data_IF_616442272029
#
_entry.id   IF_616442272029
#
_cell.length_a   1.000
_cell.length_b   1.000
_cell.length_c   1.000
_cell.angle_alpha   90.00
_cell.angle_beta   90.00
_cell.angle_gamma   90.00
#
_symmetry.space_group_name_H-M   'P 1'
#
loop_
_entity.id
_entity.type
_entity.pdbx_description
1 polymer ?
#
# COMPACT_ATOMS: atom_id res chain seq x y z
N UNK A 1 -8.90 34.18 0.65
CA UNK A 1 -9.38 32.60 0.12
C UNK A 1 -8.36 31.90 0.31
N UNK A 2 -8.31 31.15 1.60
CA UNK A 2 -7.53 30.25 1.65
C UNK A 2 -7.80 28.87 0.14
N UNK A 3 -6.68 28.76 -0.44
CA UNK A 3 -6.63 27.84 -1.35
C UNK A 3 -6.98 26.41 -0.30
N UNK A 4 -8.26 25.78 0.07
CA UNK A 4 -8.56 24.67 0.45
C UNK A 4 -7.54 23.42 0.27
N UNK A 5 -6.78 22.78 0.89
CA UNK A 5 -5.68 21.42 1.14
C UNK A 5 -6.91 20.65 -0.17
N UNK A 6 -6.03 20.55 -1.07
CA UNK A 6 -6.52 19.45 -1.59
C UNK A 6 -6.93 17.76 -1.10
N UNK A 7 -7.85 17.25 -1.27
CA UNK A 7 -8.08 15.54 -0.29
C UNK A 7 -7.02 15.06 -0.34
N UNK A 8 -6.75 14.91 -1.10
CA UNK A 8 -5.42 14.13 -1.52
C UNK A 8 -4.27 14.67 -0.54
N UNK A 9 -3.86 15.67 -0.93
CA UNK A 9 -2.82 16.56 -0.87
C UNK A 9 -3.01 16.22 1.43
N UNK A 10 -4.01 16.29 1.63
CA UNK A 10 -4.28 16.26 3.50
C UNK A 10 -3.88 14.67 3.44
N UNK A 11 -4.42 13.78 2.55
CA UNK A 11 -4.13 12.21 2.43
C UNK A 11 -2.75 11.77 2.75
N UNK A 12 -2.08 12.69 1.89
CA UNK A 12 -0.68 12.70 1.18
C UNK A 12 0.27 13.02 2.76
N UNK A 13 -0.11 14.21 2.92
CA UNK A 13 0.59 14.43 4.64
C UNK A 13 0.01 13.37 5.36
N UNK A 14 -0.94 13.45 6.16
CA UNK A 14 -1.30 12.05 7.25
C UNK A 14 -0.36 10.80 6.65
N UNK A 15 -0.39 9.96 5.62
CA UNK A 15 0.91 9.31 5.31
C UNK A 15 2.09 9.56 5.41
N UNK A 16 2.77 10.35 5.66
CA UNK A 16 3.91 10.77 5.36
C UNK A 16 4.37 10.84 6.54
N UNK A 17 3.22 11.67 7.68
CA UNK A 17 3.60 11.95 8.97
C UNK A 17 3.26 10.60 9.78
N UNK A 18 3.08 9.76 9.51
CA UNK A 18 2.90 8.26 9.98
C UNK A 18 4.09 7.44 9.29
N UNK A 19 4.98 8.16 8.73
CA UNK A 19 6.36 7.21 8.07
C UNK A 19 6.29 6.71 6.34
N UNK A 20 4.92 6.53 5.78
CA UNK A 20 5.15 6.55 4.83
C UNK A 20 5.34 6.54 3.77
N UNK A 21 5.72 6.16 2.91
CA UNK A 21 6.74 6.64 1.83
C UNK A 21 5.48 6.67 0.48
N UNK A 22 5.16 7.60 0.25
CA UNK A 22 4.24 8.30 -0.55
C UNK A 22 4.16 8.31 -2.14
N UNK A 23 3.21 7.74 -3.44
CA UNK A 23 3.76 8.37 -4.53
C UNK A 23 2.54 8.54 -5.27
N UNK A 24 2.15 9.44 -6.33
CA UNK A 24 1.16 9.93 -7.22
C UNK A 24 1.24 9.17 -8.11
N UNK A 25 -0.09 8.08 -8.04
CA UNK A 25 -0.68 7.83 -9.50
C UNK A 25 -1.64 8.66 -10.26
N UNK A 26 -1.32 9.21 -11.79
CA UNK A 26 -2.27 9.31 -12.43
C UNK A 26 -3.59 8.77 -12.39
N UNK A 27 -4.86 9.18 -12.63
CA UNK A 27 -6.07 9.24 -12.49
C UNK A 27 -6.24 7.90 -13.52
N UNK A 28 -6.49 7.06 -13.25
CA UNK A 28 -7.22 5.84 -14.04
C UNK A 28 -5.86 4.65 -14.22
N UNK A 29 -4.65 5.08 -13.94
CA UNK A 29 -3.79 4.59 -13.97
C UNK A 29 -3.04 3.34 -13.18
N UNK A 30 -2.65 2.52 -13.27
CA UNK A 30 -2.17 1.44 -12.55
C UNK A 30 -0.79 1.20 -11.58
N UNK A 31 0.27 2.26 -12.16
CA UNK A 31 1.42 2.38 -11.85
C UNK A 31 1.48 4.32 -12.21
N UNK A 32 2.70 4.28 -11.13
CA UNK A 32 3.08 5.65 -11.23
C UNK A 32 3.67 6.13 -12.63
N UNK A 33 3.62 7.67 -13.55
CA UNK A 33 4.36 7.31 -14.51
C UNK A 33 5.58 8.48 -14.53
N UNK A 34 5.72 8.77 -13.62
CA UNK A 34 7.00 9.53 -13.40
C UNK A 34 8.38 8.33 -13.28
N UNK A 35 9.35 8.88 -13.85
CA UNK A 35 10.63 7.92 -14.29
C UNK A 35 11.12 8.35 -12.75
N UNK A 36 11.88 6.53 -12.50
CA UNK A 36 12.06 5.98 -11.23
C UNK A 36 11.53 6.72 -9.95
N UNK A 37 9.76 6.71 -10.21
CA UNK A 37 9.28 6.73 -9.05
C UNK A 37 9.65 6.22 -7.68
N UNK A 38 10.24 4.35 -7.95
CA UNK A 38 11.04 3.68 -6.80
C UNK A 38 11.87 4.65 -6.10
N UNK A 39 12.14 5.51 -6.79
CA UNK A 39 14.17 6.71 -5.36
C UNK A 39 12.69 7.86 -5.57
N UNK A 40 11.61 7.94 -5.98
CA UNK A 40 10.98 9.09 -5.15
C UNK A 40 11.04 9.30 -3.77
N UNK A 41 11.38 10.59 -3.31
CA UNK A 41 11.08 10.94 -1.87
C UNK A 41 10.04 11.93 -1.73
N UNK A 42 9.00 11.95 -1.36
CA UNK A 42 7.68 13.32 -1.30
C UNK A 42 7.82 12.94 0.48
N UNK A 43 8.41 14.47 0.62
CA UNK A 43 8.44 14.84 2.25
C UNK A 43 7.09 15.89 2.14
N UNK A 44 6.51 16.26 3.68
CA UNK A 44 5.51 17.38 3.59
C UNK A 44 5.60 18.58 2.79
N UNK A 45 6.98 18.77 2.25
CA UNK A 45 7.77 20.21 1.90
C UNK A 45 7.08 20.65 0.64
N UNK A 46 7.46 18.86 -0.30
CA UNK A 46 7.52 19.36 -2.02
C UNK A 46 5.92 18.16 -1.86
N UNK A 47 5.29 17.67 -1.04
CA UNK A 47 3.69 17.14 -1.24
C UNK A 47 3.31 18.01 -2.27
N UNK A 48 2.52 19.42 -1.02
CA UNK A 48 1.89 20.14 -2.25
C UNK A 48 1.98 20.10 -4.00
N UNK A 49 3.55 20.03 -4.09
CA UNK A 49 4.24 20.03 -5.68
C UNK A 49 3.38 18.67 -6.66
N UNK A 50 3.13 17.39 -6.02
CA UNK A 50 3.15 16.32 -6.42
C UNK A 50 1.31 16.54 -5.92
N UNK A 51 0.66 16.47 -5.57
CA UNK A 51 -0.83 16.61 -5.15
C UNK A 51 -1.15 17.60 -5.06
N UNK A 52 -1.27 18.47 -6.30
CA UNK A 52 -1.69 19.76 -6.41
C UNK A 52 -3.43 19.66 -7.05
N UNK A 53 -3.78 19.20 -6.80
CA UNK A 53 -5.56 18.85 -6.80
C UNK A 53 -5.97 18.63 -8.51
N UNK A 54 -4.68 17.64 -8.92
CA UNK A 54 -5.14 16.96 -10.22
C UNK A 54 -6.36 15.98 -9.35
N UNK A 55 -6.40 15.21 -10.64
CA UNK A 55 -7.13 13.84 -10.04
C UNK A 55 -6.09 12.89 -10.28
N UNK A 56 -5.80 12.19 -9.23
CA UNK A 56 -4.58 11.21 -9.14
C UNK A 56 -5.28 10.16 -7.54
N UNK A 57 -4.72 9.41 -7.67
CA UNK A 57 -4.97 8.31 -6.74
C UNK A 57 -3.20 8.13 -6.05
N UNK A 58 -3.42 7.57 -4.68
CA UNK A 58 -2.07 7.79 -3.59
C UNK A 58 -1.84 6.32 -3.55
N UNK A 59 -0.46 5.82 -4.26
CA UNK A 59 0.28 4.88 -3.92
C UNK A 59 0.93 4.63 -2.78
N UNK A 60 1.48 4.15 -1.87
CA UNK A 60 2.47 3.79 -0.94
C UNK A 60 3.47 2.76 -1.62
N UNK A 61 4.94 3.01 -0.78
CA UNK A 61 6.41 1.79 -1.18
C UNK A 61 6.30 1.19 0.10
N UNK A 62 6.20 0.09 -0.83
CA UNK A 62 6.12 -1.26 0.65
C UNK A 62 7.84 -1.30 1.45
N UNK A 63 7.70 -1.86 1.87
CA UNK A 63 9.04 -2.24 2.71
C UNK A 63 9.90 -1.36 3.69
N UNK A 64 11.16 -1.17 3.34
CA UNK A 64 12.14 -0.29 4.29
C UNK A 64 11.91 1.13 4.01
N UNK A 65 10.71 1.69 3.08
CA UNK A 65 10.74 3.04 2.58
C UNK A 65 9.27 3.55 3.33
N UNK A 66 8.76 2.33 4.07
CA UNK A 66 7.73 2.64 5.05
C UNK A 66 7.53 1.91 6.24
N UNK A 67 9.03 1.88 6.59
CA UNK A 67 9.00 1.51 8.39
C UNK A 67 8.89 -0.60 8.13
N UNK A 68 9.32 -0.98 6.76
CA UNK A 68 9.25 -2.28 7.23
C UNK A 68 7.91 -2.79 6.60
N UNK A 69 6.68 -1.72 5.83
CA UNK A 69 5.47 -2.36 5.75
C UNK A 69 5.05 -2.90 4.33
N UNK A 70 4.69 -4.00 4.96
CA UNK A 70 4.56 -5.56 3.93
C UNK A 70 2.82 -6.06 3.51
N UNK A 71 2.36 -6.34 2.60
CA UNK A 71 1.70 -6.77 1.99
C UNK A 71 1.40 -8.61 1.29
N UNK A 72 0.30 -8.51 2.26
CA UNK A 72 -0.34 -9.84 1.67
C UNK A 72 -1.22 -10.13 0.75
N UNK A 73 -1.34 -10.30 -0.60
CA UNK A 73 -2.21 -9.90 -1.39
C UNK A 73 -2.81 -11.12 -2.00
N UNK A 74 -4.18 -11.39 -1.87
CA UNK A 74 -4.52 -12.56 -2.00
C UNK A 74 -5.72 -12.72 -3.37
N UNK A 75 -5.51 -13.36 -4.23
CA UNK A 75 -6.22 -13.46 -5.57
C UNK A 75 -7.18 -14.63 -5.56
N UNK A 76 -7.26 -15.75 -5.40
CA UNK A 76 -8.30 -16.68 -5.28
C UNK A 76 -9.47 -16.37 -4.36
N UNK A 77 -10.24 -17.12 -4.40
CA UNK A 77 -11.36 -16.54 -3.31
C UNK A 77 -10.94 -17.88 -1.80
N UNK A 78 -10.70 -18.84 -1.92
CA UNK A 78 -9.83 -20.13 -1.31
C UNK A 78 -8.71 -19.28 -0.13
N UNK A 79 -8.18 -18.47 -0.55
CA UNK A 79 -6.94 -17.56 0.57
C UNK A 79 -8.00 -16.27 0.66
N UNK A 80 -8.74 -15.71 0.35
CA UNK A 80 -9.34 -14.76 1.27
C UNK A 80 -10.16 -15.26 2.34
N UNK A 81 -10.60 -16.53 1.67
CA UNK A 81 -11.69 -17.10 2.62
C UNK A 81 -10.70 -18.14 4.03
N UNK A 82 -9.73 -17.98 3.60
CA UNK A 82 -8.76 -19.06 5.08
C UNK A 82 -8.04 -18.11 5.46
N UNK A 83 -7.60 -16.92 5.11
CA UNK A 83 -6.69 -16.17 5.36
C UNK A 83 -6.98 -15.78 7.04
N UNK A 84 -8.01 -15.72 7.44
CA UNK A 84 -8.49 -15.23 9.15
C UNK A 84 -8.14 -16.17 9.79
N UNK A 85 -7.55 -17.46 9.15
CA UNK A 85 -7.75 -18.43 10.32
C UNK A 85 -5.37 -18.99 10.13
N UNK A 86 -5.21 -18.77 9.08
CA UNK A 86 -3.60 -18.69 8.98
C UNK A 86 -2.59 -17.33 9.15
N UNK A 87 -3.23 -16.40 8.70
CA UNK A 87 -2.97 -15.23 8.49
C UNK A 87 -2.34 -14.63 10.34
N UNK A 88 -1.94 -14.15 10.74
CA UNK A 88 -1.56 -13.58 12.05
C UNK A 88 -3.06 -12.12 12.23
N UNK A 89 -3.51 -12.09 13.43
CA UNK A 89 -4.61 -11.26 13.22
C UNK A 89 -4.17 -9.92 13.21
N UNK A 90 -4.60 -9.22 11.91
CA UNK A 90 -4.39 -7.39 12.09
C UNK A 90 -5.73 -6.72 11.44
N UNK A 91 -6.15 -5.43 12.27
CA UNK A 91 -7.26 -4.70 12.12
C UNK A 91 -6.72 -3.97 10.39
N UNK A 92 -5.43 -4.12 9.84
CA UNK A 92 -5.20 -3.56 8.60
C UNK A 92 -5.65 -4.47 7.14
N UNK A 93 -6.66 -4.61 7.27
CA UNK A 93 -7.37 -5.24 6.14
C UNK A 93 -7.77 -4.43 5.06
N UNK A 94 -7.66 -4.75 3.91
CA UNK A 94 -8.41 -4.04 2.59
C UNK A 94 -9.05 -4.53 1.32
N UNK A 95 -9.70 -4.29 0.41
CA UNK A 95 -9.72 -4.91 -0.80
C UNK A 95 -10.63 -3.95 -1.70
N UNK A 96 -10.47 -4.56 -2.74
CA UNK A 96 -11.47 -4.30 -3.60
C UNK A 96 -13.63 -4.33 -3.24
N UNK A 97 -14.15 -3.50 -3.77
CA UNK A 97 -15.56 -3.88 -3.68
C UNK A 97 -15.66 -5.70 -3.71
N UNK A 98 -15.56 -6.12 -4.60
CA UNK A 98 -15.36 -7.46 -4.95
C UNK A 98 -14.98 -8.57 -3.76
N UNK A 99 -14.08 -8.00 -3.58
CA UNK A 99 -12.81 -8.74 -2.52
C UNK A 99 -12.34 -7.55 -1.30
N UNK A 100 -13.30 -7.71 -0.36
CA UNK A 100 -13.11 -6.80 0.39
C UNK A 100 -12.15 -6.88 1.85
N UNK A 101 -11.27 -7.77 1.60
CA UNK A 101 -10.50 -8.36 2.36
C UNK A 101 -9.29 -9.68 1.60
N UNK A 102 -8.72 -8.60 0.44
CA UNK A 102 -7.82 -9.20 -0.26
C UNK A 102 -6.17 -9.14 0.58
N UNK A 103 -6.11 -8.13 0.91
CA UNK A 103 -4.66 -7.30 1.16
C UNK A 103 -5.06 -7.36 2.58
N UNK A 104 -3.91 -8.01 3.55
CA UNK A 104 -3.50 -7.63 4.81
C UNK A 104 -2.53 -7.45 5.08
N UNK A 105 -2.07 -5.92 5.95
CA UNK A 105 -0.75 -5.29 6.32
C UNK A 105 -0.37 -5.67 7.35
N UNK A 106 1.35 -5.63 7.73
CA UNK A 106 2.28 -6.27 8.46
C UNK A 106 3.29 -5.07 8.55
N UNK A 107 4.06 -4.75 9.49
CA UNK A 107 5.11 -4.52 9.76
C UNK A 107 5.99 -5.61 10.15
N UNK A 108 6.96 -5.23 9.13
CA UNK A 108 8.29 -6.80 9.23
C UNK A 108 9.58 -5.85 9.73
N UNK A 109 10.51 -6.42 10.82
CA UNK A 109 11.81 -5.95 11.08
C UNK A 109 12.68 -6.07 10.42
N UNK A 110 12.75 -6.76 9.38
CA UNK A 110 13.68 -7.51 8.27
C UNK A 110 13.33 -7.39 6.96
N UNK A 111 12.72 -6.12 6.66
CA UNK A 111 11.99 -5.74 5.03
C UNK A 111 13.27 -6.07 4.42
N UNK A 112 13.40 -6.20 2.97
CA UNK A 112 14.56 -6.47 2.03
C UNK A 112 13.86 -5.10 1.35
N UNK A 113 15.08 -4.66 0.51
CA UNK A 113 14.69 -3.90 -0.33
C UNK A 113 14.12 -3.68 -1.73
N UNK A 114 14.07 -5.19 -2.13
CA UNK A 114 13.00 -5.89 -3.57
C UNK A 114 12.64 -7.08 -2.83
N UNK A 115 11.69 -7.23 -2.29
CA UNK A 115 10.93 -8.68 -2.64
C UNK A 115 9.94 -8.76 -2.41
N UNK A 116 8.99 -9.48 -3.43
CA UNK A 116 8.19 -10.09 -4.27
C UNK A 116 7.76 -11.35 -4.11
N UNK A 117 6.96 -12.72 -3.46
CA UNK A 117 7.01 -13.87 -3.82
C UNK A 117 5.44 -14.30 -4.02
N UNK A 118 4.90 -14.61 -5.45
CA UNK A 118 4.43 -15.13 -5.38
C UNK A 118 4.11 -16.82 -5.43
N UNK A 119 2.86 -17.30 -4.91
CA UNK A 119 2.35 -18.51 -5.40
C UNK A 119 1.23 -18.60 -6.18
N UNK A 120 1.51 -19.44 -7.12
CA UNK A 120 0.58 -19.43 -8.08
C UNK A 120 -0.12 -21.32 -8.56
N UNK A 121 -1.29 -21.54 -9.34
CA UNK A 121 -1.76 -22.62 -9.28
C UNK A 121 -0.83 -23.13 -10.65
N UNK A 122 -1.61 -24.35 -11.10
CA UNK A 122 -1.10 -25.48 -12.22
C UNK A 122 -1.31 -24.55 -12.99
N UNK A 123 -2.33 -23.71 -13.60
CA UNK A 123 -3.02 -22.88 -14.42
C UNK A 123 -2.22 -21.37 -14.61
N UNK A 124 -1.05 -21.61 -13.15
CA UNK A 124 -0.36 -20.34 -13.49
C UNK A 124 -0.96 -18.99 -13.14
N UNK A 125 -2.17 -18.76 -12.70
CA UNK A 125 -3.54 -18.37 -11.93
C UNK A 125 -2.78 -17.50 -10.20
N UNK A 126 -2.34 -16.40 -10.10
CA UNK A 126 -1.51 -16.25 -8.33
C UNK A 126 -3.01 -16.62 -7.71
N UNK A 127 -2.18 -17.25 -6.75
CA UNK A 127 -3.18 -17.67 -5.20
C UNK A 127 -2.89 -16.44 -4.01
N UNK A 128 -1.35 -16.24 -4.06
CA UNK A 128 -0.93 -14.96 -3.09
C UNK A 128 -0.08 -14.17 -3.78
N UNK A 129 0.12 -13.75 -3.44
CA UNK A 129 1.46 -12.61 -3.46
C UNK A 129 1.87 -11.52 -2.17
N UNK A 130 3.27 -12.37 -1.67
CA UNK A 130 4.05 -11.90 -0.42
C UNK A 130 4.52 -10.32 -0.76
N UNK A 131 4.13 -8.97 -0.67
CA UNK A 131 4.86 -8.32 -1.09
C UNK A 131 5.42 -7.39 0.48
N UNK A 132 7.25 -7.54 0.15
CA UNK A 132 8.22 -7.32 1.41
C UNK A 132 8.50 -5.76 0.96
N UNK A 133 9.23 -5.48 -0.26
CA UNK A 133 10.00 -4.57 -0.59
C UNK A 133 9.73 -3.70 -2.03
N UNK A 134 10.32 -2.79 -2.49
CA UNK A 134 9.94 -1.97 -3.52
C UNK A 134 9.74 -2.54 -4.69
N UNK A 135 8.80 -3.30 -5.28
CA UNK A 135 8.18 -4.30 -6.17
C UNK A 135 7.45 -3.40 -6.76
N UNK A 136 6.81 -4.35 -8.14
CA UNK A 136 6.47 -4.18 -9.68
C UNK A 136 5.28 -3.53 -8.52
N UNK A 137 5.01 -2.20 -8.94
CA UNK A 137 3.65 -1.51 -8.19
C UNK A 137 2.15 -1.57 -9.04
N UNK A 138 1.49 -2.57 -8.28
CA UNK A 138 -0.67 -2.79 -9.18
C UNK A 138 -1.38 -1.91 -8.28
N UNK A 139 -2.30 -1.62 -8.99
CA UNK A 139 -3.46 -0.75 -8.21
C UNK A 139 -3.47 -1.03 -6.58
N UNK A 140 -3.67 0.32 -6.49
CA UNK A 140 -4.16 0.10 -4.48
C UNK A 140 -4.70 1.34 -4.57
N UNK A 141 -5.88 1.20 -3.73
CA UNK A 141 -6.38 2.22 -3.11
C UNK A 141 -6.00 1.72 -1.70
N UNK A 142 -5.31 2.72 -1.30
CA UNK A 142 -4.80 2.08 0.54
C UNK A 142 -6.20 3.03 0.77
N UNK A 143 -6.87 2.00 1.96
CA UNK A 143 -8.14 2.51 2.67
C UNK A 143 -7.39 3.49 3.64
N UNK A 144 -8.21 4.41 4.26
CA UNK A 144 -7.33 5.37 4.57
C UNK A 144 -7.26 4.98 6.28
N UNK A 145 -8.26 3.96 6.83
CA UNK A 145 -8.10 2.83 7.77
C UNK A 145 -7.73 1.87 7.87
N UNK A 146 -7.03 0.98 7.00
CA UNK A 146 -6.36 0.32 6.96
C UNK A 146 -5.08 0.37 7.16
N UNK A 147 -4.26 1.54 6.48
CA UNK A 147 -3.15 1.96 6.78
C UNK A 147 -2.59 2.31 8.60
N UNK A 148 -4.22 2.63 9.33
CA UNK A 148 -3.90 3.40 10.60
C UNK A 148 -4.32 2.28 12.07
N UNK A 149 -4.23 1.14 11.15
CA UNK A 149 -4.09 -0.05 11.88
C UNK A 149 -3.01 -1.14 12.16
N UNK A 150 -2.55 -0.90 11.17
CA UNK A 150 -1.27 -1.85 11.34
C UNK A 150 -0.11 -1.70 12.15
N UNK A 151 -0.06 -0.93 13.03
CA UNK A 151 0.40 -0.36 14.49
C UNK A 151 0.65 -0.51 15.67
N UNK A 152 -0.83 -1.46 15.78
CA UNK A 152 -1.60 -1.16 17.31
C UNK A 152 -1.47 -2.30 18.04
N UNK A 153 -1.01 -3.42 17.78
CA UNK A 153 -0.79 -4.94 18.27
C UNK A 153 0.70 -5.83 18.27
N UNK A 154 1.83 -4.99 17.91
CA UNK A 154 3.14 -6.28 17.79
C UNK A 154 3.02 -5.94 19.26
N UNK A 155 3.17 -5.78 20.59
CA UNK A 155 3.16 -5.86 21.99
C UNK A 155 2.11 -6.45 22.44
N UNK A 156 2.23 -8.23 22.42
CA UNK A 156 1.38 -8.87 22.90
C UNK A 156 2.64 -10.21 23.01
#
# INVERSE_FOLDING_TARGET
>A
MKAGTSPMLGIALEYIARGLAVVPISYKQKSPKIKSWEKLKITADNAPMFFNGAEQNIGVQLGVKSNGLADVDLDCAEAVRLAPRFLPRTDAVFGRATKPSSHYLYYIGDAPEKATEQLKDENKQTIIELRMGVGRQQRRRFSRAACTRAEKRSSG
#
